data_IF_073298817999
#
_entry.id   IF_073298817999
#
_cell.length_a   1.000
_cell.length_b   1.000
_cell.length_c   1.000
_cell.angle_alpha   90.00
_cell.angle_beta   90.00
_cell.angle_gamma   90.00
#
_symmetry.space_group_name_H-M   'P 1'
#
loop_
_entity.id
_entity.type
_entity.pdbx_description
1 polymer ?
#
# COMPACT_ATOMS: atom_id res chain seq x y z
N UNK A 1 2.09 -12.43 4.54
CA UNK A 1 0.49 -12.06 4.43
C UNK A 1 0.29 -11.67 5.93
N UNK A 2 1.42 -10.32 5.79
CA UNK A 2 0.98 -8.84 6.67
C UNK A 2 0.09 -8.43 5.69
N UNK A 3 -1.15 -7.58 6.71
CA UNK A 3 -2.02 -6.67 6.21
C UNK A 3 -1.76 -5.03 6.49
N UNK A 4 -1.34 -3.93 5.79
CA UNK A 4 -1.53 -2.87 6.36
C UNK A 4 -2.47 -2.32 5.31
N UNK A 5 -2.67 -1.12 6.37
CA UNK A 5 -4.06 -0.47 5.85
C UNK A 5 -3.74 1.44 6.39
N UNK A 6 -3.74 2.04 5.32
CA UNK A 6 -3.78 3.55 5.51
C UNK A 6 -4.90 4.05 5.88
N UNK A 7 -4.80 5.62 5.43
CA UNK A 7 -6.30 6.59 6.09
C UNK A 7 -6.79 7.43 4.59
N UNK A 8 -7.30 8.22 5.08
CA UNK A 8 -8.29 9.36 4.12
C UNK A 8 -7.27 10.04 3.45
N UNK A 9 -5.74 10.11 4.40
CA UNK A 9 -4.75 11.29 3.85
C UNK A 9 -3.57 10.82 3.16
N UNK A 10 -2.41 11.61 2.93
CA UNK A 10 -1.11 10.81 2.60
C UNK A 10 -0.51 10.29 3.44
N UNK A 11 -0.39 8.63 2.76
CA UNK A 11 0.41 7.62 3.29
C UNK A 11 1.23 7.22 2.89
N UNK A 12 2.57 6.33 3.96
CA UNK A 12 3.88 6.43 3.38
C UNK A 12 3.34 4.34 3.69
N UNK A 13 3.53 3.52 3.58
CA UNK A 13 3.37 2.27 3.70
C UNK A 13 4.23 1.29 3.12
N UNK A 14 5.16 0.57 3.60
CA UNK A 14 6.36 -0.30 3.71
C UNK A 14 5.23 -1.64 4.57
N UNK A 15 5.50 -2.80 2.87
CA UNK A 15 4.87 -4.19 3.08
C UNK A 15 6.54 -4.53 3.61
N UNK A 16 6.59 -5.58 3.25
CA UNK A 16 7.76 -6.71 3.99
C UNK A 16 8.62 -7.60 2.61
N UNK A 17 9.47 -8.70 3.19
CA UNK A 17 9.81 -9.69 2.00
C UNK A 17 8.71 -10.59 1.49
N UNK A 18 7.59 -10.92 1.83
CA UNK A 18 6.87 -11.84 1.78
C UNK A 18 5.28 -11.26 1.07
N UNK A 19 4.31 -12.18 1.03
CA UNK A 19 3.37 -11.68 0.21
C UNK A 19 2.13 -10.96 0.90
N UNK A 20 2.12 -9.39 0.67
CA UNK A 20 1.79 -8.61 1.59
C UNK A 20 0.26 -7.91 0.97
N UNK A 21 -1.02 -7.56 1.77
CA UNK A 21 -2.09 -7.13 0.87
C UNK A 21 -2.05 -5.51 1.52
N UNK A 22 -1.73 -4.61 1.12
CA UNK A 22 -1.51 -2.94 1.58
C UNK A 22 -2.69 -2.69 0.79
N UNK A 23 -3.40 -1.31 1.77
CA UNK A 23 -4.54 -1.00 1.40
C UNK A 23 -4.61 0.66 1.79
N UNK A 24 -4.21 1.59 0.81
CA UNK A 24 -3.57 2.84 0.65
C UNK A 24 -5.10 4.36 1.62
N UNK A 25 -6.20 3.33 0.79
CA UNK A 25 -7.68 4.08 1.23
C UNK A 25 -7.88 5.65 0.18
N UNK A 26 -7.56 6.87 0.86
CA UNK A 26 -7.86 8.16 0.52
C UNK A 26 -6.22 8.68 0.39
N UNK A 27 -6.19 9.62 -0.70
CA UNK A 27 -5.40 10.12 -0.53
C UNK A 27 -4.20 10.18 -1.68
N UNK A 28 -2.88 10.71 -1.67
CA UNK A 28 -1.78 10.10 -2.44
C UNK A 28 -0.89 9.52 -1.60
N UNK A 29 -0.76 8.45 -2.34
CA UNK A 29 0.15 7.34 -0.79
C UNK A 29 1.30 6.95 -1.75
N UNK A 30 2.14 6.48 -1.25
CA UNK A 30 3.35 5.49 -1.05
C UNK A 30 3.17 4.42 -0.83
N UNK A 31 2.70 3.23 -2.06
CA UNK A 31 2.68 1.85 -0.83
C UNK A 31 3.79 0.98 -1.91
N UNK A 32 4.53 0.28 -0.95
CA UNK A 32 5.88 -0.42 -1.62
C UNK A 32 5.40 -1.96 -0.63
N UNK A 33 5.36 -3.10 -1.80
CA UNK A 33 5.43 -4.01 -1.57
C UNK A 33 6.54 -5.54 -1.52
N UNK A 34 7.32 -4.37 -1.96
CA UNK A 34 8.70 -5.19 -1.74
C UNK A 34 8.72 -6.38 -2.86
N UNK A 35 9.35 -7.82 -1.92
CA UNK A 35 9.61 -8.91 -2.84
C UNK A 35 8.29 -9.70 -2.06
N UNK A 36 7.87 -10.25 -2.73
CA UNK A 36 6.69 -11.32 -2.78
C UNK A 36 5.72 -11.06 -3.84
N UNK A 37 4.04 -11.38 -3.62
CA UNK A 37 3.35 -11.71 -4.29
C UNK A 37 2.11 -10.42 -3.61
N UNK A 38 2.45 -9.46 -4.12
CA UNK A 38 1.79 -8.16 -3.01
C UNK A 38 0.59 -7.97 -3.90
N UNK A 39 -0.63 -7.46 -3.15
CA UNK A 39 -1.85 -6.76 -3.68
C UNK A 39 -1.61 -5.07 -3.13
N UNK A 40 -1.52 -4.24 -3.62
CA UNK A 40 -1.26 -2.87 -3.66
C UNK A 40 -2.44 -2.54 -3.88
N UNK A 41 -3.26 -1.47 -3.06
CA UNK A 41 -4.81 -0.77 -3.24
C UNK A 41 -4.09 0.68 -2.81
N UNK A 42 -4.36 1.45 -3.84
CA UNK A 42 -4.12 3.09 -3.95
C UNK A 42 -4.99 3.52 -2.93
N UNK A 43 -6.59 3.44 -3.60
CA UNK A 43 -7.91 3.86 -3.16
C UNK A 43 -7.84 5.16 -3.94
N UNK A 44 -8.45 6.07 -3.16
CA UNK A 44 -9.05 6.80 -4.32
C UNK A 44 -8.48 8.29 -3.79
N UNK A 45 -7.38 8.40 -5.02
CA UNK A 45 -6.07 9.34 -5.71
C UNK A 45 -5.49 9.13 -6.13
N UNK A 46 -4.41 9.95 -6.52
CA UNK A 46 -3.45 9.39 -7.66
C UNK A 46 -2.17 9.11 -6.52
N UNK A 47 -1.99 7.92 -6.41
CA UNK A 47 -1.26 6.80 -5.79
C UNK A 47 0.37 6.44 -6.23
N UNK A 48 1.11 6.30 -5.46
CA UNK A 48 1.86 5.53 -6.44
C UNK A 48 2.45 4.44 -5.82
N UNK A 49 2.26 3.02 -6.50
CA UNK A 49 2.67 1.50 -6.15
C UNK A 49 3.72 1.13 -7.19
N UNK A 50 4.52 0.58 -6.17
CA UNK A 50 5.69 -0.26 -6.77
C UNK A 50 5.11 -1.64 -7.32
#
# INVERSE_FOLDING_TARGET
MAIFSGTSGRDVINGTSGNDDIYGYGGNDALYGYDGNDALFGGTGSSTCD
#
